data_IF_038669822884
#
_entry.id   IF_038669822884
#
_cell.length_a   1.000
_cell.length_b   1.000
_cell.length_c   1.000
_cell.angle_alpha   90.00
_cell.angle_beta   90.00
_cell.angle_gamma   90.00
#
_symmetry.space_group_name_H-M   'P 1'
#
loop_
_entity.id
_entity.type
_entity.pdbx_description
1 polymer ?
#
# COMPACT_ATOMS: atom_id res chain seq x y z
N UNK A 1 -23.81 -4.57 21.72
CA UNK A 1 -23.23 -2.90 21.76
C UNK A 1 -22.03 -3.07 21.43
N UNK A 2 -21.00 -4.32 22.18
CA UNK A 2 -18.96 -3.89 22.01
C UNK A 2 -18.96 -4.07 20.68
N UNK A 3 -19.34 -4.75 19.43
CA UNK A 3 -19.09 -4.93 18.35
C UNK A 3 -19.59 -3.42 17.45
N UNK A 4 -20.78 -2.91 17.70
CA UNK A 4 -20.84 -2.17 16.96
C UNK A 4 -19.86 -0.71 17.12
N UNK A 5 -19.68 -0.62 18.70
CA UNK A 5 -18.89 0.82 18.99
C UNK A 5 -17.17 0.86 18.30
N UNK A 6 -16.72 -0.83 18.11
CA UNK A 6 -15.30 -1.20 17.32
C UNK A 6 -15.73 -1.02 16.08
N UNK A 7 -16.92 -1.33 15.33
CA UNK A 7 -16.76 -1.03 13.84
C UNK A 7 -17.15 0.70 13.85
N UNK A 8 -17.81 1.08 14.27
CA UNK A 8 -17.68 2.86 14.13
C UNK A 8 -16.60 3.48 14.37
N UNK A 9 -15.63 2.84 15.08
CA UNK A 9 -14.59 3.21 15.31
C UNK A 9 -13.48 3.10 14.38
N UNK A 10 -13.48 1.36 13.76
CA UNK A 10 -12.94 1.61 12.40
C UNK A 10 -13.14 2.14 11.66
N UNK A 11 -14.08 2.50 11.43
CA UNK A 11 -14.68 3.52 9.98
C UNK A 11 -14.57 4.63 10.21
N UNK A 12 -14.21 5.37 11.70
CA UNK A 12 -14.18 6.49 12.14
C UNK A 12 -12.79 6.69 11.78
N UNK A 13 -11.83 5.83 12.03
CA UNK A 13 -10.11 5.45 11.90
C UNK A 13 -9.97 5.68 10.07
N UNK A 14 -10.62 5.11 9.29
CA UNK A 14 -10.73 4.89 8.04
C UNK A 14 -11.00 6.14 7.58
N UNK A 15 -11.86 7.09 7.99
CA UNK A 15 -12.92 7.71 7.05
C UNK A 15 -11.80 9.10 8.08
N UNK A 16 -11.19 9.30 9.03
CA UNK A 16 -10.14 10.51 9.25
C UNK A 16 -8.49 9.49 8.44
N UNK A 17 -8.35 9.13 7.93
CA UNK A 17 -6.91 8.70 7.56
C UNK A 17 -7.41 9.53 6.27
N UNK A 18 -8.70 8.52 5.30
CA UNK A 18 -8.59 8.89 4.02
C UNK A 18 -8.71 10.48 4.14
N UNK A 19 -9.73 11.41 4.82
CA UNK A 19 -9.70 12.67 4.61
C UNK A 19 -8.06 13.22 5.18
N UNK A 20 -7.34 12.80 5.95
CA UNK A 20 -5.64 13.19 6.22
C UNK A 20 -5.11 13.37 5.12
N UNK A 21 -4.81 12.17 4.28
CA UNK A 21 -4.55 11.68 3.16
C UNK A 21 -5.26 12.58 1.50
N UNK A 22 -5.93 12.84 1.62
CA UNK A 22 -6.14 14.14 0.95
C UNK A 22 -6.41 15.21 0.55
N UNK A 23 -6.09 15.91 2.50
CA UNK A 23 -5.22 17.17 2.58
C UNK A 23 -4.33 17.05 2.51
N UNK A 24 -3.44 16.08 2.71
CA UNK A 24 -2.14 16.30 2.61
C UNK A 24 -1.69 15.74 0.67
N UNK A 25 -2.38 15.61 -0.04
CA UNK A 25 -2.71 14.89 -1.26
C UNK A 25 -1.41 15.92 -1.90
N UNK A 26 -0.24 15.01 -2.17
CA UNK A 26 0.60 16.01 -3.45
C UNK A 26 1.14 14.90 -4.34
N UNK A 27 1.26 15.02 -5.60
CA UNK A 27 2.15 14.09 -6.44
C UNK A 27 3.62 14.10 -5.51
N UNK A 28 4.38 13.50 -4.87
CA UNK A 28 5.89 13.42 -5.35
C UNK A 28 6.42 13.57 -7.07
N UNK A 29 7.35 14.06 -7.01
CA UNK A 29 8.08 14.34 -8.06
C UNK A 29 8.48 12.96 -8.66
N UNK A 30 9.14 12.18 -7.85
CA UNK A 30 10.09 11.14 -8.22
C UNK A 30 8.18 10.17 -8.83
N UNK A 31 7.42 10.36 -8.54
CA UNK A 31 6.57 8.95 -8.83
C UNK A 31 6.20 9.23 -10.42
N UNK A 32 6.70 10.53 -10.96
CA UNK A 32 6.42 10.76 -12.16
C UNK A 32 7.54 9.90 -13.51
N UNK A 33 8.56 9.55 -12.48
CA UNK A 33 9.37 8.23 -13.04
C UNK A 33 8.01 6.94 -13.42
N UNK A 34 8.38 6.37 -12.51
CA UNK A 34 7.09 5.54 -12.65
C UNK A 34 6.14 5.32 -13.39
N UNK A 35 5.12 6.76 -13.60
CA UNK A 35 4.43 6.96 -14.78
C UNK A 35 5.01 7.36 -16.12
N UNK A 36 5.79 7.16 -16.09
CA UNK A 36 6.68 7.56 -17.75
C UNK A 36 7.02 6.68 -18.23
N UNK A 37 7.34 5.08 -17.05
CA UNK A 37 7.52 4.10 -17.91
C UNK A 37 6.02 3.08 -17.91
N UNK A 38 5.56 3.38 -17.01
CA UNK A 38 3.85 3.11 -17.02
C UNK A 38 3.45 3.33 -18.59
N UNK A 39 3.12 4.82 -19.00
CA UNK A 39 2.85 5.31 -20.07
C UNK A 39 3.21 4.92 -21.37
N UNK A 40 4.79 4.63 -21.10
CA UNK A 40 5.55 4.31 -22.31
C UNK A 40 4.96 2.66 -22.90
N UNK A 41 5.06 1.88 -21.40
CA UNK A 41 4.76 0.55 -21.51
C UNK A 41 3.07 0.39 -21.94
N UNK A 42 2.30 1.29 -21.54
CA UNK A 42 0.77 0.89 -21.99
C UNK A 42 0.91 1.46 -23.58
N UNK A 43 1.66 2.39 -23.97
CA UNK A 43 1.41 2.71 -25.43
C UNK A 43 2.04 1.81 -26.47
N UNK A 44 2.77 0.50 -25.86
CA UNK A 44 3.79 -0.35 -26.66
C UNK A 44 4.69 -0.37 -26.96
N UNK A 45 5.43 0.74 -26.27
CA UNK A 45 7.12 1.14 -26.54
C UNK A 45 8.01 -0.09 -25.86
N UNK A 46 6.96 -0.55 -24.97
CA UNK A 46 7.95 -1.11 -23.50
C UNK A 46 8.24 -0.43 -22.64
N UNK A 47 9.34 -0.89 -21.58
CA UNK A 47 9.30 -0.66 -20.45
C UNK A 47 11.07 0.50 -21.06
N UNK A 48 11.03 1.99 -21.24
CA UNK A 48 11.79 2.22 -21.72
C UNK A 48 11.72 3.75 -21.37
N UNK A 49 12.67 4.71 -20.89
CA UNK A 49 12.77 5.99 -21.01
C UNK A 49 12.68 7.28 -22.05
N UNK A 50 13.27 6.65 -22.99
CA UNK A 50 13.04 7.86 -23.77
C UNK A 50 12.49 6.51 -25.47
N UNK A 51 11.39 7.01 -26.06
CA UNK A 51 11.32 6.01 -27.29
C UNK A 51 12.40 6.37 -28.57
N UNK A 52 12.66 4.90 -28.94
CA UNK A 52 14.17 4.68 -29.89
C UNK A 52 14.96 4.67 -28.88
N UNK A 53 15.39 5.03 -27.78
CA UNK A 53 16.72 4.59 -27.15
C UNK A 53 16.39 2.95 -27.00
N UNK A 54 17.41 2.66 -26.30
CA UNK A 54 18.11 1.13 -25.65
C UNK A 54 17.14 1.28 -24.18
N UNK A 55 16.11 0.08 -24.57
CA UNK A 55 15.78 -0.49 -22.53
C UNK A 55 16.49 -0.01 -21.70
N UNK A 56 16.18 0.91 -20.64
CA UNK A 56 16.98 0.88 -19.39
C UNK A 56 15.97 0.78 -18.05
N UNK A 57 16.59 -0.30 -16.89
CA UNK A 57 15.46 -0.25 -16.20
C UNK A 57 15.96 0.63 -14.82
N UNK A 58 15.16 2.08 -15.37
CA UNK A 58 15.50 3.25 -14.94
C UNK A 58 14.64 3.60 -13.32
N UNK A 59 13.70 2.62 -13.10
CA UNK A 59 12.89 2.22 -11.67
C UNK A 59 13.27 1.38 -11.05
N UNK A 60 12.45 1.56 -9.77
CA UNK A 60 13.21 0.65 -8.65
C UNK A 60 11.56 0.54 -7.93
N UNK A 61 10.65 0.38 -8.35
CA UNK A 61 9.04 0.01 -8.31
C UNK A 61 8.49 -1.06 -9.41
N UNK A 62 9.07 -2.06 -9.80
CA UNK A 62 8.96 -2.74 -10.85
C UNK A 62 7.24 -2.76 -10.87
N UNK A 63 6.84 -3.69 -9.54
CA UNK A 63 5.24 -3.95 -9.54
C UNK A 63 4.76 -2.96 -9.56
N UNK A 64 4.67 -1.80 -9.35
CA UNK A 64 4.10 -0.68 -9.38
C UNK A 64 3.92 0.22 -10.57
N UNK A 65 4.96 0.41 -11.43
CA UNK A 65 5.30 0.45 -12.46
C UNK A 65 3.73 -0.58 -13.79
N UNK A 66 4.00 -1.88 -13.49
CA UNK A 66 2.85 -2.76 -13.94
C UNK A 66 1.47 -2.46 -13.11
N UNK A 67 1.30 -2.15 -12.16
CA UNK A 67 0.15 -1.42 -11.92
C UNK A 67 -0.53 -0.21 -11.97
N UNK A 68 0.16 0.56 -12.33
CA UNK A 68 -0.02 2.11 -12.87
C UNK A 68 -0.03 1.58 -14.47
N UNK A 69 0.28 0.70 -15.09
CA UNK A 69 0.57 0.28 -16.57
C UNK A 69 -1.33 0.02 -16.94
N UNK A 70 -1.23 -0.77 -15.66
CA UNK A 70 -2.97 -1.16 -16.24
C UNK A 70 -3.75 -0.47 -15.93
N UNK A 71 -3.84 0.79 -14.93
CA UNK A 71 -4.44 2.15 -14.96
C UNK A 71 -4.78 3.13 -16.25
N UNK A 72 -3.37 2.82 -16.70
CA UNK A 72 -3.29 3.51 -17.97
C UNK A 72 -3.74 3.01 -19.01
N UNK A 73 -4.02 1.90 -19.29
CA UNK A 73 -4.78 0.96 -19.76
C UNK A 73 -6.14 0.85 -20.38
N UNK A 74 -6.52 1.07 -19.07
CA UNK A 74 -7.84 1.30 -18.62
C UNK A 74 -8.43 2.57 -18.88
N UNK A 75 -7.17 3.40 -19.19
CA UNK A 75 -7.98 5.30 -19.20
C UNK A 75 -8.56 6.09 -18.53
N UNK A 76 -7.77 5.27 -17.25
CA UNK A 76 -7.92 5.99 -16.10
C UNK A 76 -6.58 7.47 -16.01
N UNK A 77 -6.81 8.72 -15.22
CA UNK A 77 -5.56 9.36 -14.94
C UNK A 77 -4.37 8.77 -13.62
N UNK A 78 -3.56 8.26 -14.36
CA UNK A 78 -2.43 8.24 -13.81
C UNK A 78 -2.33 8.38 -11.67
N UNK A 79 -2.18 9.70 -12.22
CA UNK A 79 -2.06 10.28 -10.79
C UNK A 79 -3.12 10.03 -9.88
N UNK A 80 -4.60 10.41 -10.08
CA UNK A 80 -5.60 9.79 -9.48
C UNK A 80 -5.56 8.54 -9.14
N UNK A 81 -5.31 7.22 -10.22
CA UNK A 81 -5.11 6.09 -9.86
C UNK A 81 -4.02 5.68 -9.09
N UNK A 82 -3.06 6.06 -8.92
CA UNK A 82 -1.65 5.67 -7.96
C UNK A 82 -1.86 6.14 -6.45
N UNK A 83 -3.16 7.79 -6.50
CA UNK A 83 -3.13 7.89 -5.18
C UNK A 83 -4.35 7.09 -4.55
N UNK A 84 -5.08 6.84 -5.87
CA UNK A 84 -6.19 5.91 -5.19
C UNK A 84 -6.03 4.41 -4.20
N UNK A 85 -4.92 3.73 -5.19
CA UNK A 85 -4.46 2.43 -4.68
C UNK A 85 -3.27 3.07 -3.66
N UNK A 86 -2.58 3.92 -3.32
CA UNK A 86 -2.07 4.08 -2.25
C UNK A 86 -2.67 4.44 -1.28
N UNK A 87 -3.66 5.39 -1.10
CA UNK A 87 -4.75 5.57 -0.12
C UNK A 87 -5.44 4.01 0.43
N UNK A 88 -5.97 2.82 -0.50
CA UNK A 88 -6.66 1.76 -0.37
C UNK A 88 -5.87 1.23 0.23
N UNK A 89 -4.23 0.75 -0.02
CA UNK A 89 -2.89 0.05 0.72
C UNK A 89 -2.69 0.66 2.10
N UNK A 90 -2.96 1.66 2.19
CA UNK A 90 -2.97 2.67 3.58
C UNK A 90 -3.99 1.92 4.70
N UNK A 91 -4.98 1.88 3.78
CA UNK A 91 -6.50 1.30 4.48
C UNK A 91 -6.40 -0.14 4.87
N UNK A 92 -5.83 -1.05 3.80
CA UNK A 92 -5.58 -2.29 4.29
C UNK A 92 -4.55 -2.66 5.22
N UNK A 93 -3.32 -1.26 5.89
CA UNK A 93 -2.26 -1.41 6.30
C UNK A 93 -2.88 -1.40 8.06
N UNK A 94 -4.14 -0.31 7.78
CA UNK A 94 -4.43 -0.19 9.09
C UNK A 94 -5.55 -1.49 9.89
N UNK A 95 -6.24 -2.04 8.83
CA UNK A 95 -6.60 -3.39 9.26
C UNK A 95 -5.88 -4.12 9.69
N UNK A 96 -4.44 -4.75 8.92
CA UNK A 96 -3.48 -5.30 9.57
C UNK A 96 -3.15 -5.22 10.80
N UNK A 97 -2.75 -3.35 11.29
CA UNK A 97 -2.49 -3.30 12.28
C UNK A 97 -3.46 -3.30 13.45
N UNK A 98 -5.10 -3.08 13.16
CA UNK A 98 -5.81 -3.54 14.11
C UNK A 98 -5.91 -5.00 14.37
N UNK A 99 -5.23 -5.97 13.66
CA UNK A 99 -5.60 -7.22 13.88
C UNK A 99 -4.25 -7.73 14.71
N UNK A 100 -2.80 -7.20 14.36
CA UNK A 100 -2.01 -7.56 14.88
C UNK A 100 -2.11 -7.47 16.14
N UNK A 101 -2.59 -6.05 16.45
CA UNK A 101 -2.83 -5.05 17.84
C UNK A 101 -3.34 -6.45 19.03
N UNK A 102 -4.70 -6.85 18.42
CA UNK A 102 -5.51 -7.97 18.92
C UNK A 102 -4.48 -8.96 18.86
N UNK A 103 -3.27 -9.58 18.20
CA UNK A 103 -2.71 -10.47 18.73
C UNK A 103 -1.94 -10.08 19.58
N UNK A 104 -1.54 -9.26 19.82
CA UNK A 104 -0.38 -9.18 21.00
C UNK A 104 -1.14 -9.14 22.53
N UNK A 105 -2.46 -9.17 22.12
CA UNK A 105 -3.24 -9.24 23.66
C UNK A 105 -4.19 -8.15 23.92
N UNK A 106 -4.39 -6.83 23.04
CA UNK A 106 -4.76 -5.73 23.31
C UNK A 106 -6.52 -5.96 23.24
N UNK A 107 -7.33 -5.88 23.99
CA UNK A 107 -8.69 -6.13 23.41
C UNK A 107 -9.25 -5.03 22.71
N UNK A 108 -11.19 -5.37 21.59
CA UNK A 108 -10.65 -4.81 20.32
C UNK A 108 -11.07 -3.22 20.60
N UNK A 109 -10.99 -2.88 21.53
CA UNK A 109 -11.24 -1.40 21.58
C UNK A 109 -9.93 -0.23 21.70
N UNK A 110 -9.33 -1.36 22.76
CA UNK A 110 -7.64 -0.78 22.80
C UNK A 110 -6.77 -1.19 21.14
N UNK A 111 -7.14 -2.12 20.55
CA UNK A 111 -6.44 -2.15 19.06
C UNK A 111 -7.09 -0.90 18.41
N UNK A 112 -7.31 -0.18 18.31
CA UNK A 112 -7.70 1.09 18.12
C UNK A 112 -6.78 2.21 18.30
N UNK A 113 -5.81 2.24 18.91
CA UNK A 113 -5.12 3.17 19.34
C UNK A 113 -3.49 3.07 18.16
N UNK A 114 -3.56 2.13 18.80
CA UNK A 114 -2.17 1.97 17.12
C UNK A 114 -2.49 2.61 15.49
N UNK A 115 -4.12 1.92 15.44
CA UNK A 115 -4.62 2.32 14.19
C UNK A 115 -4.99 4.21 14.12
N UNK A 116 -5.47 4.28 15.11
CA UNK A 116 -5.39 5.96 15.41
C UNK A 116 -3.98 6.80 15.30
N UNK A 117 -3.28 6.43 15.75
CA UNK A 117 -1.82 6.55 16.11
C UNK A 117 -1.21 6.85 14.47
N UNK A 118 -1.43 5.59 13.91
CA UNK A 118 -0.43 5.56 12.33
C UNK A 118 -1.94 6.24 11.25
N UNK A 119 -3.03 6.31 11.41
CA UNK A 119 -4.22 7.44 10.72
C UNK A 119 -3.72 8.84 10.99
N UNK A 120 -3.77 9.55 11.97
CA UNK A 120 -2.84 10.49 11.79
C UNK A 120 -1.59 10.85 11.86
N UNK A 121 -0.55 10.11 11.71
CA UNK A 121 0.73 10.41 11.08
C UNK A 121 1.02 11.22 10.04
N UNK A 122 1.69 12.22 9.81
CA UNK A 122 1.46 13.00 8.76
C UNK A 122 2.43 12.41 7.72
N UNK A 123 3.65 11.65 7.94
CA UNK A 123 4.22 10.87 7.07
C UNK A 123 3.66 9.46 6.44
N UNK A 124 2.97 8.70 6.87
CA UNK A 124 1.78 7.68 6.45
C UNK A 124 0.96 8.20 5.56
N UNK A 125 0.05 9.90 6.18
CA UNK A 125 -0.80 9.75 5.23
C UNK A 125 -0.22 10.68 3.97
N UNK A 126 0.97 11.71 4.22
CA UNK A 126 1.55 12.04 2.89
C UNK A 126 1.68 11.36 1.64
N UNK A 127 2.65 10.16 2.09
CA UNK A 127 3.12 9.05 1.25
C UNK A 127 2.02 8.24 0.73
N UNK A 128 0.81 8.11 1.47
CA UNK A 128 -0.55 7.45 0.82
C UNK A 128 -0.99 7.88 -0.41
N UNK A 129 -1.14 9.30 -0.56
CA UNK A 129 -1.45 10.03 -1.61
C UNK A 129 -0.54 11.16 -2.29
N UNK A 130 0.77 10.37 -2.26
CA UNK A 130 1.87 10.98 -3.31
C UNK A 130 2.05 10.31 -4.36
N UNK A 131 0.90 9.04 -4.73
CA UNK A 131 1.54 8.16 -6.41
C UNK A 131 2.58 7.26 -6.36
N UNK A 132 3.48 7.25 -5.09
CA UNK A 132 4.47 6.56 -4.92
C UNK A 132 3.59 4.97 -4.63
N UNK A 133 4.54 4.04 -4.17
CA UNK A 133 4.54 2.65 -3.95
C UNK A 133 4.39 2.28 -2.67
N UNK A 134 4.93 3.67 -1.73
CA UNK A 134 5.21 3.55 -0.18
C UNK A 134 4.21 2.68 0.33
N UNK A 135 3.03 2.71 0.62
CA UNK A 135 2.04 2.30 1.40
C UNK A 135 1.77 1.10 0.58
N UNK A 136 1.84 0.60 -0.62
CA UNK A 136 1.49 -0.60 -1.23
C UNK A 136 2.47 -1.58 -0.37
N UNK A 137 4.16 -0.96 -0.21
CA UNK A 137 5.27 -1.74 0.25
C UNK A 137 4.82 -2.17 1.38
N UNK A 138 4.50 -0.89 2.30
CA UNK A 138 3.94 -0.93 3.68
C UNK A 138 3.04 -1.81 3.96
N UNK A 139 1.92 -2.06 3.55
CA UNK A 139 0.91 -3.23 3.44
C UNK A 139 1.07 -4.54 3.41
N UNK A 140 2.31 -5.08 2.12
CA UNK A 140 2.73 -5.84 2.41
C UNK A 140 3.58 -6.54 3.57
N UNK A 141 4.40 -5.40 3.64
CA UNK A 141 5.60 -6.07 4.83
C UNK A 141 4.19 -6.11 6.22
N UNK A 142 3.52 -5.37 6.53
CA UNK A 142 2.67 -5.72 7.81
C UNK A 142 1.55 -7.01 7.63
N UNK A 143 1.68 -6.59 6.29
CA UNK A 143 0.29 -7.96 6.09
C UNK A 143 1.41 -9.22 6.19
N UNK A 144 2.44 -9.17 6.01
CA UNK A 144 3.54 -10.36 5.89
C UNK A 144 3.82 -10.57 7.47
N UNK A 145 4.18 -9.77 8.18
CA UNK A 145 3.98 -9.79 9.28
C UNK A 145 2.87 -10.43 10.23
N UNK A 146 1.86 -10.01 10.02
CA UNK A 146 0.39 -10.45 10.57
C UNK A 146 0.23 -12.15 9.90
N UNK A 147 0.71 -12.36 8.75
CA UNK A 147 0.40 -13.61 8.44
C UNK A 147 1.41 -15.21 9.20
N UNK A 148 2.76 -14.14 9.22
CA UNK A 148 3.82 -15.19 9.95
C UNK A 148 3.09 -15.45 11.93
N UNK A 149 2.85 -14.22 12.23
CA UNK A 149 2.20 -13.74 13.68
C UNK A 149 1.13 -15.24 13.95
N UNK A 150 0.34 -15.06 13.17
CA UNK A 150 -0.75 -16.24 12.35
C UNK A 150 -0.66 -17.42 12.26
N UNK A 151 0.52 -17.80 11.66
CA UNK A 151 1.25 -19.01 11.77
C UNK A 151 2.09 -19.65 12.65
N UNK A 152 2.72 -19.06 13.62
CA UNK A 152 3.32 -19.20 14.70
C UNK A 152 1.82 -19.76 16.06
N UNK A 153 1.13 -19.34 15.81
CA UNK A 153 -0.36 -19.63 16.60
C UNK A 153 -0.76 -20.61 16.37
N UNK A 154 -1.16 -21.04 15.12
CA UNK A 154 -2.01 -21.87 14.27
C UNK A 154 -1.56 -23.01 14.00
N UNK A 155 -0.49 -22.65 13.82
CA UNK A 155 0.30 -23.77 12.64
C UNK A 155 -0.04 -23.92 11.14
N UNK A 156 -0.81 -22.74 10.71
CA UNK A 156 -1.63 -23.33 9.37
C UNK A 156 -0.50 -22.73 8.29
N UNK A 157 -0.11 -23.67 7.64
CA UNK A 157 0.74 -23.92 6.36
C UNK A 157 0.41 -22.28 5.19
N UNK A 158 -1.10 -22.22 5.26
CA UNK A 158 -1.97 -20.76 4.29
C UNK A 158 -1.05 -19.77 4.47
N UNK A 159 -1.10 -19.56 5.98
CA UNK A 159 -0.63 -18.82 6.56
C UNK A 159 0.71 -18.15 5.82
N UNK A 160 1.64 -19.23 6.63
CA UNK A 160 2.78 -19.42 6.29
C UNK A 160 2.76 -18.81 4.67
N UNK A 161 2.51 -19.42 3.86
CA UNK A 161 2.63 -19.45 1.89
C UNK A 161 1.90 -18.12 1.68
N UNK A 162 1.04 -17.11 2.20
CA UNK A 162 0.79 -16.33 2.47
C UNK A 162 1.62 -14.85 2.48
N UNK A 163 2.27 -15.13 3.87
CA UNK A 163 3.41 -14.12 4.57
C UNK A 163 4.68 -14.43 3.15
N UNK A 164 5.30 -15.85 2.83
CA UNK A 164 6.03 -15.64 1.60
C UNK A 164 5.55 -14.83 0.65
N UNK A 165 4.30 -14.90 0.08
CA UNK A 165 3.77 -13.97 -1.34
C UNK A 165 3.99 -12.92 -1.20
N UNK A 166 3.40 -12.31 0.21
CA UNK A 166 3.37 -10.87 0.19
C UNK A 166 4.53 -10.58 0.58
N UNK A 167 5.77 -11.06 1.05
CA UNK A 167 7.54 -10.56 1.00
C UNK A 167 8.00 -10.61 0.19
N UNK A 168 7.51 -11.75 -1.09
CA UNK A 168 7.71 -11.72 -2.62
C UNK A 168 7.28 -10.52 -3.11
N UNK A 169 5.93 -9.95 -3.50
CA UNK A 169 5.75 -8.64 -3.58
C UNK A 169 5.99 -7.62 -2.99
N UNK A 170 6.56 -7.96 -1.86
CA UNK A 170 7.47 -6.42 -1.22
C UNK A 170 8.61 -6.32 -1.73
N UNK A 171 9.36 -7.24 -1.97
CA UNK A 171 10.45 -6.75 -3.29
C UNK A 171 10.59 -6.55 -4.74
N UNK A 172 9.19 -7.02 -5.18
CA UNK A 172 8.73 -6.61 -6.48
C UNK A 172 7.97 -5.29 -6.27
N UNK A 173 8.08 -4.59 -5.40
CA UNK A 173 7.45 -3.37 -4.90
C UNK A 173 8.96 -1.94 -4.71
N UNK A 174 9.48 -2.69 -4.09
CA UNK A 174 10.72 -2.20 -3.45
C UNK A 174 12.02 -3.04 -3.05
N UNK A 175 12.82 -3.25 -4.10
CA UNK A 175 14.25 -4.44 -3.69
C UNK A 175 15.11 -4.38 -2.71
N UNK A 176 15.05 -3.28 -2.79
CA UNK A 176 16.29 -2.43 -1.11
C UNK A 176 15.50 -2.39 0.00
N UNK A 177 14.07 -2.87 0.03
CA UNK A 177 13.44 -2.79 1.38
C UNK A 177 13.06 -4.01 2.22
#
# INVERSE_FOLDING_TARGET
MKNRFVTFGLVSVVILFILHAIYLAVPAEDSFISFRFAKNLAEGYGLVWNIGELPVEGYTNFLWVIICTLGTIAGFNIILFAQFFGITAGIFTLFYVYNISREIGFDESTALLPCLFLAVSGPFATWAASGMETNLFTLFIVGSAYHTISFWKSGDNKSLQLSFFLCLLSTLTRPEG
#
